data_IF_892781685145
#
_entry.id   IF_892781685145
#
_cell.length_a   1.000
_cell.length_b   1.000
_cell.length_c   1.000
_cell.angle_alpha   90.00
_cell.angle_beta   90.00
_cell.angle_gamma   90.00
#
_symmetry.space_group_name_H-M   'P 1'
#
loop_
_entity.id
_entity.type
_entity.pdbx_description
1 polymer ?
#
# COMPACT_ATOMS: atom_id res chain seq x y z
N UNK A 1 -44.73 -25.20 21.82
CA UNK A 1 -43.24 -24.62 21.54
C UNK A 1 -42.53 -24.40 20.22
N UNK A 2 -43.12 -23.35 19.44
CA UNK A 2 -42.73 -23.14 17.90
C UNK A 2 -41.33 -23.52 17.98
N UNK A 3 -41.16 -24.59 17.18
CA UNK A 3 -39.73 -24.88 16.84
C UNK A 3 -38.64 -23.36 16.09
N UNK A 4 -37.47 -23.62 16.85
CA UNK A 4 -37.20 -22.01 16.66
C UNK A 4 -36.42 -22.18 15.72
N UNK A 5 -36.83 -21.46 13.93
CA UNK A 5 -36.31 -21.78 12.80
C UNK A 5 -34.72 -21.60 12.92
N UNK A 6 -33.81 -21.96 12.56
CA UNK A 6 -32.43 -21.96 12.15
C UNK A 6 -31.84 -20.69 11.42
N UNK A 7 -31.10 -19.98 12.02
CA UNK A 7 -30.65 -18.40 11.27
C UNK A 7 -30.84 -18.47 10.33
N UNK A 8 -29.78 -19.53 9.12
CA UNK A 8 -29.83 -19.58 7.90
C UNK A 8 -31.24 -19.62 6.78
N UNK A 9 -32.14 -19.74 7.68
CA UNK A 9 -33.26 -20.08 7.06
C UNK A 9 -34.24 -18.28 7.35
N UNK A 10 -33.34 -18.32 7.79
CA UNK A 10 -34.81 -16.17 8.19
C UNK A 10 -34.13 -15.56 6.75
N UNK A 11 -34.90 -14.50 6.56
CA UNK A 11 -35.10 -13.20 5.76
C UNK A 11 -33.87 -12.57 6.62
N UNK A 12 -33.13 -11.45 5.39
CA UNK A 12 -31.99 -10.65 5.80
C UNK A 12 -33.00 -9.80 7.14
N UNK A 13 -33.58 -9.44 7.00
CA UNK A 13 -34.18 -8.41 7.97
C UNK A 13 -34.63 -9.27 9.35
N UNK A 14 -34.79 -10.58 9.37
CA UNK A 14 -34.62 -11.48 11.06
C UNK A 14 -33.78 -11.31 10.84
N UNK A 15 -32.84 -11.74 9.97
CA UNK A 15 -31.03 -12.01 10.85
C UNK A 15 -30.97 -10.57 11.55
N UNK A 16 -30.68 -9.43 10.77
CA UNK A 16 -30.41 -7.98 11.04
C UNK A 16 -31.51 -8.15 12.85
N UNK A 17 -32.32 -8.48 12.97
CA UNK A 17 -33.07 -8.20 13.99
C UNK A 17 -32.61 -8.94 14.77
N UNK A 18 -32.27 -10.56 14.74
CA UNK A 18 -31.85 -11.27 15.94
C UNK A 18 -30.43 -11.40 16.04
N UNK A 19 -29.56 -10.35 14.95
CA UNK A 19 -28.17 -10.18 15.27
C UNK A 19 -28.17 -9.00 16.15
N UNK A 20 -28.97 -7.95 16.36
CA UNK A 20 -28.94 -7.19 16.92
C UNK A 20 -29.32 -7.20 18.32
N UNK A 21 -30.70 -7.87 18.92
CA UNK A 21 -31.16 -8.78 19.67
C UNK A 21 -30.37 -9.52 20.27
N UNK A 22 -29.43 -10.44 19.86
CA UNK A 22 -28.30 -10.87 20.75
C UNK A 22 -26.77 -9.90 21.20
N UNK A 23 -26.60 -9.13 19.94
CA UNK A 23 -25.87 -7.89 20.44
C UNK A 23 -25.76 -7.32 21.79
N UNK A 24 -27.56 -6.80 21.50
CA UNK A 24 -27.91 -5.92 23.26
C UNK A 24 -27.97 -7.16 24.00
N UNK A 25 -27.75 -8.90 24.36
CA UNK A 25 -27.93 -9.46 25.11
C UNK A 25 -26.45 -9.63 25.42
N UNK A 26 -25.53 -9.99 24.87
CA UNK A 26 -23.80 -10.09 25.06
C UNK A 26 -23.76 -8.50 25.86
N UNK A 27 -23.60 -7.26 25.71
CA UNK A 27 -23.50 -6.05 26.01
C UNK A 27 -24.38 -6.11 27.70
N UNK A 28 -25.56 -6.84 27.56
CA UNK A 28 -26.06 -6.47 29.01
C UNK A 28 -25.74 -7.84 29.91
N UNK A 29 -24.78 -8.47 29.50
CA UNK A 29 -23.89 -9.24 30.22
C UNK A 29 -22.99 -9.22 30.77
N UNK A 30 -22.11 -8.02 29.85
CA UNK A 30 -20.84 -7.43 30.32
C UNK A 30 -19.47 -8.35 29.52
N UNK A 31 -20.23 -8.65 28.12
CA UNK A 31 -19.14 -9.11 26.74
C UNK A 31 -18.78 -8.07 25.83
N UNK A 32 -17.83 -7.78 25.11
CA UNK A 32 -17.39 -7.65 24.09
C UNK A 32 -17.74 -7.80 23.23
N UNK A 33 -18.53 -7.05 22.01
CA UNK A 33 -19.24 -7.41 20.88
C UNK A 33 -18.05 -6.68 19.80
N UNK A 34 -17.30 -6.75 19.01
CA UNK A 34 -16.07 -6.66 18.27
C UNK A 34 -15.78 -7.20 17.17
N UNK A 35 -15.58 -6.87 16.06
CA UNK A 35 -15.18 -7.03 14.91
C UNK A 35 -13.81 -6.57 14.36
N UNK A 36 -12.75 -7.01 14.30
CA UNK A 36 -11.40 -6.76 13.65
C UNK A 36 -11.11 -7.03 11.82
N UNK A 37 -10.53 -6.45 11.12
CA UNK A 37 -9.92 -6.82 10.12
C UNK A 37 -8.45 -6.14 9.81
N UNK A 38 -7.86 -7.33 9.08
CA UNK A 38 -6.67 -6.51 8.70
C UNK A 38 -6.41 -7.21 7.24
N UNK A 39 -6.07 -6.74 6.33
CA UNK A 39 -5.73 -6.88 5.03
C UNK A 39 -4.69 -6.07 3.84
N UNK A 40 -4.41 -6.39 2.57
CA UNK A 40 -4.16 -5.82 1.72
C UNK A 40 -2.63 -6.86 1.24
N UNK A 41 -2.24 -6.33 0.15
CA UNK A 41 -0.99 -7.06 -0.75
C UNK A 41 -1.75 -8.43 -1.04
N UNK A 42 -3.02 -8.72 -1.71
CA UNK A 42 -3.70 -9.76 -1.67
C UNK A 42 -3.85 -11.12 -1.08
N UNK A 43 -4.30 -10.34 0.13
CA UNK A 43 -4.44 -11.39 1.63
C UNK A 43 -5.32 -10.54 2.67
N UNK A 44 -6.14 -11.00 3.51
CA UNK A 44 -6.67 -9.81 4.65
C UNK A 44 -8.13 -10.91 4.79
N UNK A 45 -8.28 -11.01 6.08
CA UNK A 45 -9.35 -11.27 6.83
C UNK A 45 -10.32 -10.19 7.80
N UNK A 46 -11.43 -10.37 7.71
CA UNK A 46 -12.38 -9.29 8.94
C UNK A 46 -12.77 -10.97 10.02
N UNK A 47 -12.54 -10.81 11.33
CA UNK A 47 -12.86 -11.80 12.31
C UNK A 47 -13.46 -10.86 13.49
N UNK A 48 -14.05 -11.84 13.59
CA UNK A 48 -14.75 -11.77 15.04
C UNK A 48 -13.67 -11.57 16.27
N UNK A 49 -14.01 -10.89 17.50
CA UNK A 49 -13.10 -10.67 18.26
C UNK A 49 -13.95 -10.12 19.65
N UNK A 50 -15.22 -10.29 20.13
CA UNK A 50 -15.95 -10.28 20.91
C UNK A 50 -15.74 -11.59 21.92
N UNK A 51 -15.93 -11.43 23.19
CA UNK A 51 -16.12 -12.54 24.38
C UNK A 51 -16.52 -13.71 24.12
N UNK A 52 -17.76 -13.43 23.20
CA UNK A 52 -18.33 -14.86 23.05
C UNK A 52 -17.68 -15.92 22.12
N UNK A 53 -17.67 -17.26 22.16
CA UNK A 53 -17.73 -18.40 21.35
C UNK A 53 -18.39 -17.32 20.03
N UNK A 54 -17.63 -17.74 18.71
CA UNK A 54 -18.12 -17.84 17.69
C UNK A 54 -19.38 -18.88 17.04
N UNK A 55 -20.31 -18.30 15.97
CA UNK A 55 -21.46 -19.14 15.88
C UNK A 55 -22.19 -18.58 14.58
N UNK A 56 -23.26 -19.23 14.55
CA UNK A 56 -24.40 -18.02 12.99
C UNK A 56 -24.35 -16.71 12.71
N UNK A 57 -24.15 -16.16 14.24
CA UNK A 57 -24.94 -15.02 14.04
C UNK A 57 -23.38 -13.79 13.62
N UNK A 58 -22.07 -13.85 14.94
CA UNK A 58 -21.15 -13.78 14.82
C UNK A 58 -20.43 -14.08 13.08
N UNK A 59 -20.47 -15.31 12.68
CA UNK A 59 -20.42 -15.15 11.08
C UNK A 59 -21.04 -14.49 10.22
N UNK A 60 -22.54 -14.06 10.06
CA UNK A 60 -23.11 -13.79 9.67
C UNK A 60 -22.49 -11.76 9.89
N UNK A 61 -22.38 -11.36 11.01
CA UNK A 61 -21.43 -9.97 11.29
C UNK A 61 -20.31 -10.25 10.54
N UNK A 62 -19.53 -10.84 10.88
CA UNK A 62 -18.52 -10.65 9.89
C UNK A 62 -18.88 -10.56 8.22
N UNK A 63 -19.32 -11.34 8.09
CA UNK A 63 -19.75 -11.32 6.33
C UNK A 63 -20.38 -9.92 6.28
N UNK A 64 -21.26 -9.37 7.05
CA UNK A 64 -21.85 -8.32 6.62
C UNK A 64 -20.62 -6.85 7.23
N UNK A 65 -19.96 -7.09 7.87
CA UNK A 65 -18.88 -5.88 7.53
C UNK A 65 -17.48 -6.06 6.52
N UNK A 66 -17.72 -7.19 6.28
CA UNK A 66 -16.03 -7.86 4.70
C UNK A 66 -17.12 -6.83 3.80
N UNK A 67 -18.83 -7.01 3.84
CA UNK A 67 -19.76 -6.25 2.54
C UNK A 67 -19.78 -4.85 2.95
N UNK A 68 -19.48 -4.41 4.13
CA UNK A 68 -19.57 -3.05 4.45
C UNK A 68 -18.10 -2.39 3.78
N UNK A 69 -16.94 -2.89 4.24
CA UNK A 69 -15.40 -2.20 3.85
C UNK A 69 -15.63 -2.38 2.42
N UNK A 70 -16.01 -3.19 1.32
CA UNK A 70 -15.60 -3.43 -0.10
C UNK A 70 -14.46 -3.78 -0.33
N UNK A 71 -13.61 -4.25 0.43
CA UNK A 71 -12.41 -3.87 -0.41
C UNK A 71 -11.92 -5.92 -1.01
N UNK A 72 -12.83 -6.49 -1.18
CA UNK A 72 -13.40 -7.39 -2.06
C UNK A 72 -12.69 -8.20 -1.81
N UNK A 73 -11.26 -9.00 -3.08
CA UNK A 73 -10.55 -9.71 -2.49
C UNK A 73 -9.24 -9.49 -2.05
N UNK A 74 -9.28 -8.28 -1.63
CA UNK A 74 -7.87 -7.71 -0.60
C UNK A 74 -6.77 -7.54 -1.82
N UNK A 75 -7.31 -7.73 -3.13
CA UNK A 75 -6.33 -7.37 -4.23
C UNK A 75 -5.85 -5.77 -4.28
N UNK A 76 -4.46 -5.69 -4.58
CA UNK A 76 -3.66 -3.92 -4.42
C UNK A 76 -2.76 -3.65 -3.51
N UNK A 77 -2.47 -2.65 -4.52
CA UNK A 77 -1.06 -2.15 -3.60
C UNK A 77 -1.59 -1.11 -2.47
N UNK A 78 -2.16 -1.75 -1.42
CA UNK A 78 -2.58 -1.15 0.12
C UNK A 78 -2.71 -1.89 1.18
N UNK A 79 -2.76 -1.28 2.30
CA UNK A 79 -3.23 -2.12 3.43
C UNK A 79 -4.43 -1.18 4.29
N UNK A 80 -4.96 -2.30 4.58
CA UNK A 80 -6.33 -1.72 5.47
C UNK A 80 -6.20 -2.62 6.84
N UNK A 81 -6.40 -1.85 8.09
CA UNK A 81 -7.19 -2.11 9.43
C UNK A 81 -7.63 -1.85 10.25
N UNK A 82 -8.23 -1.67 11.01
CA UNK A 82 -9.50 -1.82 11.86
C UNK A 82 -10.70 -2.49 12.62
N UNK A 83 -11.04 -1.42 13.31
CA UNK A 83 -12.23 -2.74 14.24
C UNK A 83 -13.61 -1.56 14.28
N UNK A 84 -14.51 -2.70 14.27
CA UNK A 84 -15.78 -2.00 15.08
C UNK A 84 -16.57 -2.83 16.12
N UNK A 85 -16.83 -1.74 16.99
CA UNK A 85 -18.32 -2.50 18.54
C UNK A 85 -19.02 -2.07 17.93
N UNK A 86 -19.86 -2.81 18.57
CA UNK A 86 -21.23 -2.38 18.92
C UNK A 86 -22.15 -1.28 19.88
N UNK A 87 -22.41 -0.55 19.35
CA UNK A 87 -22.92 0.96 19.71
C UNK A 87 -24.81 0.32 20.00
N UNK A 88 -24.94 0.14 21.31
CA UNK A 88 -26.36 -0.36 21.89
C UNK A 88 -27.36 1.32 21.57
N UNK A 89 -26.75 2.32 21.86
CA UNK A 89 -27.52 3.80 21.40
C UNK A 89 -27.68 3.73 19.63
N UNK A 90 -27.02 3.62 19.06
CA UNK A 90 -26.65 4.25 17.61
C UNK A 90 -27.42 2.50 17.27
N UNK A 91 -27.75 1.57 17.77
CA UNK A 91 -28.08 -0.15 17.05
C UNK A 91 -27.17 -0.47 15.74
N UNK A 92 -25.86 -0.64 15.91
CA UNK A 92 -25.32 -0.53 14.88
C UNK A 92 -23.71 -0.50 15.35
N UNK A 93 -22.62 -1.09 14.22
CA UNK A 93 -21.04 -1.09 14.57
C UNK A 93 -21.15 -0.28 14.08
N UNK A 94 -19.90 0.56 14.94
CA UNK A 94 -19.45 1.85 14.74
C UNK A 94 -17.88 1.59 15.25
N UNK A 95 -16.77 2.51 14.05
CA UNK A 95 -15.25 1.81 14.31
C UNK A 95 -14.80 2.75 13.12
N UNK A 96 -13.47 2.57 13.55
CA UNK A 96 -12.53 3.32 12.24
C UNK A 96 -11.79 2.06 11.26
N UNK A 97 -11.61 2.90 10.01
CA UNK A 97 -10.99 2.11 9.05
C UNK A 97 -9.52 2.38 9.00
N UNK A 98 -8.35 2.42 9.00
CA UNK A 98 -7.14 2.94 8.69
C UNK A 98 -6.67 2.00 7.20
N UNK A 99 -6.91 2.76 6.04
CA UNK A 99 -6.46 2.75 4.74
C UNK A 99 -4.96 3.53 4.67
N UNK A 100 -3.77 2.34 3.75
CA UNK A 100 -3.12 3.18 3.30
C UNK A 100 -2.97 2.38 1.91
N UNK A 101 -2.24 3.24 0.69
CA UNK A 101 -1.94 3.02 -0.21
C UNK A 101 -0.67 3.48 -0.61
N UNK A 102 -0.10 2.31 -1.40
CA UNK A 102 1.02 2.63 -2.18
C UNK A 102 1.25 3.33 -2.88
N UNK A 103 2.32 4.36 -3.69
CA UNK A 103 1.88 5.23 -5.08
C UNK A 103 3.25 5.53 -5.33
N UNK A 104 3.58 5.58 -6.83
CA UNK A 104 4.69 5.87 -7.38
C UNK A 104 4.91 7.56 -7.53
N UNK A 105 6.07 8.29 -7.31
CA UNK A 105 6.10 9.31 -7.83
C UNK A 105 7.25 9.47 -8.54
N UNK A 106 7.05 9.90 -9.98
CA UNK A 106 8.41 10.42 -10.52
C UNK A 106 9.02 11.46 -10.54
N UNK A 107 10.28 12.17 -10.14
CA UNK A 107 11.06 12.76 -10.35
C UNK A 107 10.44 14.08 -10.86
N UNK A 108 10.58 15.53 -10.78
CA UNK A 108 10.39 16.75 -10.95
C UNK A 108 11.37 16.69 -12.50
N UNK A 109 12.42 16.26 -12.80
CA UNK A 109 13.35 16.18 -13.51
C UNK A 109 14.05 14.82 -13.60
N UNK A 110 14.19 14.24 -14.82
CA UNK A 110 14.64 13.16 -15.54
C UNK A 110 16.31 13.44 -14.99
N UNK A 111 16.93 12.45 -14.35
CA UNK A 111 18.22 12.10 -14.11
C UNK A 111 19.07 11.88 -15.78
N UNK A 112 20.35 12.14 -15.81
CA UNK A 112 20.60 11.66 -17.50
C UNK A 112 21.98 11.12 -16.83
N UNK A 113 22.56 10.47 -17.35
CA UNK A 113 24.11 9.75 -17.40
C UNK A 113 24.26 10.02 -18.76
N UNK A 114 25.48 11.15 -18.81
CA UNK A 114 26.41 10.52 -20.25
C UNK A 114 27.40 10.37 -20.05
N UNK A 115 27.61 9.62 -21.43
CA UNK A 115 29.00 8.29 -21.93
C UNK A 115 29.36 9.57 -22.61
N UNK A 116 30.70 9.34 -22.93
CA UNK A 116 31.34 9.98 -24.16
C UNK A 116 31.36 8.74 -25.33
N UNK A 117 30.73 9.15 -26.48
CA UNK A 117 30.77 7.97 -27.45
C UNK A 117 31.84 7.38 -27.78
N UNK A 118 33.32 7.64 -27.68
CA UNK A 118 34.49 7.04 -27.61
C UNK A 118 34.57 5.76 -27.00
N UNK A 119 33.64 5.20 -25.91
CA UNK A 119 33.55 4.15 -25.45
C UNK A 119 32.38 3.61 -26.08
N UNK A 120 32.55 2.16 -26.22
CA UNK A 120 31.96 0.56 -26.60
C UNK A 120 31.57 -0.02 -26.07
N UNK A 121 30.30 -0.20 -25.63
CA UNK A 121 30.03 -1.68 -24.33
C UNK A 121 28.56 -2.06 -24.94
N UNK A 122 28.37 -3.51 -24.56
CA UNK A 122 27.72 -4.19 -24.73
C UNK A 122 25.99 -3.41 -24.13
N UNK A 123 26.10 -3.55 -22.71
CA UNK A 123 24.74 -3.00 -22.09
C UNK A 123 25.71 -2.28 -21.03
N UNK A 124 24.61 -1.38 -20.67
CA UNK A 124 24.45 -0.35 -19.25
C UNK A 124 23.82 -0.82 -18.11
N UNK A 125 24.05 -1.32 -16.65
CA UNK A 125 23.58 -1.64 -15.86
C UNK A 125 23.01 -0.27 -15.01
N UNK A 126 22.11 0.58 -14.25
CA UNK A 126 22.44 1.24 -13.25
C UNK A 126 20.82 0.78 -11.87
N UNK A 127 21.25 0.88 -10.69
CA UNK A 127 20.62 1.19 -9.73
C UNK A 127 20.69 1.93 -8.69
N UNK A 128 19.25 2.87 -8.23
CA UNK A 128 19.35 3.66 -7.61
C UNK A 128 18.51 3.80 -6.10
N UNK A 129 19.13 3.26 -5.02
CA UNK A 129 18.30 2.92 -3.84
C UNK A 129 18.27 3.72 -2.63
N UNK A 130 17.06 3.99 -1.98
CA UNK A 130 16.83 4.33 -0.64
C UNK A 130 16.17 3.76 0.42
N UNK A 131 17.10 2.36 1.30
CA UNK A 131 16.19 2.03 2.15
C UNK A 131 15.96 2.19 3.24
N UNK A 132 16.12 3.43 3.65
CA UNK A 132 16.30 4.16 5.04
C UNK A 132 14.72 4.28 5.42
N UNK A 133 13.91 4.83 4.61
CA UNK A 133 12.43 5.24 4.32
C UNK A 133 12.81 7.09 5.06
N UNK A 134 13.57 7.59 4.88
CA UNK A 134 13.98 8.90 5.69
C UNK A 134 14.69 9.61 4.09
N UNK A 135 13.87 10.97 4.17
CA UNK A 135 14.18 12.27 3.34
C UNK A 135 15.77 12.69 3.51
N UNK A 136 15.95 12.36 4.40
CA UNK A 136 17.26 12.58 4.70
C UNK A 136 18.36 11.52 5.04
N UNK A 137 18.00 10.66 4.31
CA UNK A 137 19.12 9.34 4.08
C UNK A 137 19.71 9.68 3.04
N UNK A 138 20.86 9.25 2.49
CA UNK A 138 21.54 9.42 1.09
C UNK A 138 21.08 8.80 0.17
N UNK A 139 20.74 9.03 -1.40
CA UNK A 139 20.58 7.30 -2.04
C UNK A 139 22.07 7.03 -2.48
N UNK A 140 21.50 6.04 -2.47
CA UNK A 140 23.15 5.04 -3.41
C UNK A 140 22.62 5.00 -5.08
N UNK A 141 23.82 5.33 -5.83
CA UNK A 141 23.67 5.24 -7.25
C UNK A 141 24.48 4.63 -7.64
N UNK A 142 24.68 3.32 -8.53
CA UNK A 142 25.43 2.57 -8.27
C UNK A 142 25.52 2.11 -10.68
N UNK A 143 26.39 2.22 -11.15
CA UNK A 143 26.24 1.94 -12.84
C UNK A 143 27.50 1.19 -13.09
N UNK A 144 27.10 0.11 -13.59
CA UNK A 144 27.87 -0.70 -14.74
C UNK A 144 27.79 -1.23 -15.76
N UNK A 145 28.97 -1.39 -16.21
CA UNK A 145 29.00 -1.73 -17.68
C UNK A 145 29.50 -3.13 -18.16
N UNK A 146 28.64 -3.83 -19.36
CA UNK A 146 28.99 -4.84 -19.27
C UNK A 146 29.78 -4.60 -20.80
N UNK A 147 31.00 -5.49 -20.77
CA UNK A 147 31.76 -6.01 -22.12
C UNK A 147 32.52 -6.82 -22.04
N UNK A 148 33.48 -7.25 -22.71
CA UNK A 148 34.56 -7.89 -22.61
C UNK A 148 36.04 -7.77 -22.33
N UNK A 149 36.25 -6.37 -22.11
CA UNK A 149 37.09 -5.90 -21.42
C UNK A 149 36.71 -4.30 -21.14
N UNK A 150 36.54 -3.64 -19.93
CA UNK A 150 36.40 -2.64 -19.44
C UNK A 150 37.62 -1.71 -19.26
N UNK A 151 37.42 -0.32 -20.28
CA UNK A 151 38.43 0.46 -20.37
C UNK A 151 38.10 1.47 -18.75
N UNK A 152 39.68 1.41 -18.58
CA UNK A 152 39.99 1.84 -16.49
C UNK A 152 39.51 3.78 -17.03
N UNK A 153 39.03 4.28 -18.10
CA UNK A 153 39.16 5.58 -18.55
C UNK A 153 37.75 6.06 -18.63
N UNK A 154 37.04 4.26 -18.76
CA UNK A 154 35.70 4.52 -18.65
C UNK A 154 35.15 4.45 -17.78
N UNK A 155 35.51 3.27 -16.89
CA UNK A 155 34.97 3.44 -15.21
C UNK A 155 35.25 4.65 -14.14
N UNK A 156 36.23 4.94 -14.52
CA UNK A 156 36.86 6.84 -13.52
C UNK A 156 35.73 7.18 -14.03
N UNK A 157 35.33 7.48 -15.46
CA UNK A 157 34.08 8.40 -15.74
C UNK A 157 32.77 7.87 -15.10
N UNK A 158 32.01 6.80 -15.30
CA UNK A 158 31.13 6.28 -14.91
C UNK A 158 31.03 6.70 -13.16
N UNK A 159 32.34 6.68 -12.70
CA UNK A 159 32.13 6.87 -10.84
C UNK A 159 32.15 8.32 -10.68
N UNK A 160 32.85 9.55 -11.80
CA UNK A 160 32.57 10.77 -11.59
C UNK A 160 30.74 10.87 -12.19
N UNK A 161 30.53 10.41 -13.11
CA UNK A 161 29.00 10.98 -13.43
C UNK A 161 28.48 10.41 -12.09
N UNK A 162 28.28 9.16 -11.71
CA UNK A 162 27.41 8.26 -10.77
C UNK A 162 27.55 9.34 -9.70
N UNK A 163 28.67 9.98 -8.92
CA UNK A 163 28.59 10.99 -7.66
C UNK A 163 27.61 12.14 -8.29
N UNK A 164 27.64 12.50 -9.53
CA UNK A 164 26.94 13.86 -9.58
C UNK A 164 25.51 13.58 -10.12
N UNK A 165 25.14 12.57 -10.49
CA UNK A 165 23.46 12.15 -10.64
C UNK A 165 23.48 11.59 -9.19
N UNK A 166 24.00 11.35 -8.17
CA UNK A 166 23.40 10.67 -6.88
C UNK A 166 23.05 12.02 -6.25
N UNK A 167 24.11 13.01 -6.30
CA UNK A 167 24.00 14.36 -6.09
C UNK A 167 22.68 15.14 -6.34
N UNK A 168 22.06 14.90 -7.87
CA UNK A 168 20.71 15.62 -8.65
C UNK A 168 19.58 14.63 -7.88
N UNK A 169 20.03 13.40 -7.60
CA UNK A 169 18.94 12.80 -7.40
C UNK A 169 18.17 13.16 -5.92
N UNK A 170 19.51 13.29 -4.86
CA UNK A 170 19.36 14.05 -3.70
C UNK A 170 18.73 14.63 -3.45
N UNK A 171 18.99 16.18 -4.08
CA UNK A 171 18.62 17.33 -3.69
C UNK A 171 17.09 17.56 -4.35
N UNK A 172 16.81 16.20 -5.20
CA UNK A 172 15.52 16.30 -6.12
C UNK A 172 14.70 15.93 -4.80
N UNK A 173 15.15 14.54 -4.75
CA UNK A 173 14.15 14.23 -3.47
C UNK A 173 13.69 15.16 -2.07
N UNK A 174 14.97 15.79 -1.92
CA UNK A 174 14.23 16.53 -0.49
C UNK A 174 13.88 17.59 -1.36
N UNK A 175 13.64 18.07 -1.85
CA UNK A 175 13.17 19.56 -2.56
C UNK A 175 11.45 19.25 -3.00
N UNK A 176 11.27 17.83 -3.19
CA UNK A 176 9.73 17.08 -3.32
C UNK A 176 8.69 17.59 -1.87
N UNK A 177 7.50 17.91 -2.26
CA UNK A 177 6.40 18.38 -2.00
C UNK A 177 5.05 17.22 -1.70
N UNK A 178 5.75 16.17 -0.94
CA UNK A 178 5.04 15.20 -0.95
C UNK A 178 3.44 15.23 -0.44
N UNK A 179 3.20 16.99 0.45
CA UNK A 179 1.85 16.71 0.86
C UNK A 179 1.56 15.89 2.40
N UNK A 180 0.25 15.53 2.38
CA UNK A 180 0.36 14.26 3.46
C UNK A 180 1.06 12.82 3.12
N UNK A 181 1.44 12.58 2.01
CA UNK A 181 1.99 11.30 1.85
C UNK A 181 3.37 11.41 2.37
N UNK A 182 3.85 9.84 2.95
CA UNK A 182 4.90 9.44 3.58
C UNK A 182 5.94 9.07 2.53
N UNK A 183 7.12 9.18 2.31
CA UNK A 183 8.34 8.50 2.04
C UNK A 183 8.72 6.99 2.80
N UNK A 184 8.61 5.91 1.53
CA UNK A 184 9.01 5.03 1.55
C UNK A 184 10.19 4.46 1.02
N UNK A 185 10.84 5.36 0.57
CA UNK A 185 12.22 4.86 -0.56
C UNK A 185 12.25 4.65 -1.53
N UNK A 186 13.77 4.76 -2.77
CA UNK A 186 13.83 4.32 -4.13
C UNK A 186 14.24 3.30 -4.12
N UNK A 187 14.09 2.21 -5.15
CA UNK A 187 14.65 1.14 -5.74
C UNK A 187 13.99 1.13 -6.73
N UNK A 188 14.71 1.32 -8.39
CA UNK A 188 14.93 0.90 -9.29
C UNK A 188 16.25 0.73 -10.12
N UNK A 189 15.97 -0.40 -10.67
CA UNK A 189 17.22 -1.05 -11.13
C UNK A 189 17.20 -1.23 -13.17
N UNK A 190 17.59 -0.94 -14.16
CA UNK A 190 17.56 -1.23 -15.20
C UNK A 190 18.56 -1.48 -15.85
N UNK A 191 18.27 -2.04 -17.07
CA UNK A 191 19.57 -2.61 -17.99
C UNK A 191 19.19 -2.36 -19.56
N UNK A 192 20.30 -1.14 -20.51
CA UNK A 192 19.81 -0.74 -21.56
C UNK A 192 21.42 -1.48 -22.31
N UNK A 193 20.48 -1.82 -23.46
CA UNK A 193 21.52 -2.44 -24.24
C UNK A 193 22.55 -0.82 -25.10
N UNK A 194 23.52 -0.97 -25.24
CA UNK A 194 23.93 -0.07 -26.11
C UNK A 194 23.46 0.58 -27.66
N UNK A 195 22.80 -0.49 -28.46
CA UNK A 195 22.27 0.15 -29.69
C UNK A 195 20.72 0.51 -29.65
N UNK A 196 20.31 0.30 -28.10
CA UNK A 196 19.38 1.53 -27.88
C UNK A 196 19.33 2.74 -27.32
N UNK A 197 20.87 3.26 -27.38
CA UNK A 197 20.99 4.60 -26.52
C UNK A 197 20.93 5.83 -27.66
N UNK A 198 20.25 7.16 -27.39
CA UNK A 198 20.42 8.03 -28.16
C UNK A 198 22.08 8.58 -27.93
N UNK A 199 21.80 9.47 -29.12
CA UNK A 199 23.49 9.88 -29.63
C UNK A 199 23.11 11.48 -29.63
N UNK A 200 23.74 12.00 -28.08
CA UNK A 200 23.77 13.66 -28.53
C UNK A 200 24.87 14.45 -28.35
N UNK A 201 25.46 14.54 -30.03
CA UNK A 201 26.87 15.56 -30.27
C UNK A 201 27.58 14.14 -29.89
N UNK A 202 28.88 14.54 -29.07
CA UNK A 202 29.59 13.46 -28.94
C UNK A 202 29.43 12.36 -27.65
N UNK A 203 28.11 12.17 -26.89
CA UNK A 203 27.68 11.62 -26.01
C UNK A 203 26.63 10.72 -26.60
N UNK A 204 26.78 9.56 -25.80
CA UNK A 204 25.39 8.88 -25.30
C UNK A 204 24.59 9.25 -24.10
N UNK A 205 23.50 8.98 -24.62
CA UNK A 205 21.97 9.62 -23.46
C UNK A 205 21.63 8.14 -22.47
N UNK A 206 21.76 8.06 -21.42
CA UNK A 206 21.09 7.23 -20.57
C UNK A 206 20.19 8.29 -19.80
N UNK A 207 18.79 8.33 -20.13
CA UNK A 207 18.08 8.71 -19.51
C UNK A 207 17.42 7.94 -18.45
N UNK A 208 17.48 7.93 -17.01
CA UNK A 208 17.24 7.11 -15.62
C UNK A 208 15.79 7.05 -15.75
N UNK A 209 15.19 6.66 -15.57
CA UNK A 209 13.66 6.36 -14.61
C UNK A 209 13.90 6.17 -12.86
N UNK A 210 13.77 7.49 -12.88
CA UNK A 210 13.95 7.38 -11.04
C UNK A 210 12.38 7.32 -10.81
N UNK A 211 11.98 6.68 -9.73
CA UNK A 211 10.42 7.11 -9.18
C UNK A 211 10.74 6.55 -7.60
N UNK A 212 9.87 7.30 -6.86
CA UNK A 212 10.12 7.27 -5.05
C UNK A 212 8.87 6.39 -4.87
N UNK A 213 8.71 5.42 -3.82
CA UNK A 213 7.64 5.29 -3.01
C UNK A 213 6.94 5.64 -2.24
N UNK A 214 6.07 5.95 -1.98
CA UNK A 214 5.46 7.00 -1.04
C UNK A 214 3.74 6.32 -0.62
N UNK A 215 3.78 6.10 0.39
CA UNK A 215 2.08 5.70 0.67
C UNK A 215 1.38 7.20 1.17
N UNK A 216 0.30 6.66 0.93
CA UNK A 216 -0.58 8.01 1.44
C UNK A 216 -1.67 6.71 2.70
N UNK A 217 -2.41 7.69 3.65
CA UNK A 217 -2.84 7.49 4.64
C UNK A 217 -4.33 8.26 4.98
N UNK A 218 -5.68 7.09 4.63
CA UNK A 218 -6.40 7.62 5.08
C UNK A 218 -7.58 6.92 6.97
N UNK A 219 -7.85 7.57 7.22
CA UNK A 219 -8.78 7.16 8.37
C UNK A 219 -10.01 7.66 8.50
N UNK A 220 -10.53 6.73 7.92
CA UNK A 220 -12.57 6.58 8.09
C UNK A 220 -13.38 5.91 8.91
N UNK A 221 -14.24 7.06 9.37
CA UNK A 221 -15.21 6.41 10.59
C UNK A 221 -16.42 5.17 9.64
N UNK A 222 -16.45 4.19 9.85
CA UNK A 222 -17.62 2.60 9.45
C UNK A 222 -18.54 2.57 10.11
N UNK A 223 -19.29 2.30 9.73
CA UNK A 223 -20.80 2.00 10.52
C UNK A 223 -21.40 0.80 9.89
N UNK A 224 -21.44 0.20 10.63
CA UNK A 224 -22.68 -0.91 10.10
C UNK A 224 -24.11 -0.81 10.84
N UNK A 225 -25.06 -0.59 10.09
CA UNK A 225 -26.66 -0.19 10.73
C UNK A 225 -27.21 -1.80 10.45
N UNK A 226 -27.83 -1.86 12.08
CA UNK A 226 -28.16 -3.01 12.46
C UNK A 226 -30.21 -2.75 12.63
N UNK A 227 -30.18 -0.85 12.12
CA UNK A 227 -31.72 -0.86 12.20
C UNK A 227 -32.64 -1.59 11.55
N UNK A 228 -33.53 -1.78 11.57
CA UNK A 228 -34.52 -2.23 11.03
C UNK A 228 -34.87 -1.11 10.01
N UNK A 229 -35.34 -0.79 8.35
CA UNK A 229 -36.01 -0.02 7.95
C UNK A 229 -37.32 0.56 8.05
N UNK A 230 -37.83 0.28 8.86
CA UNK A 230 -38.94 0.77 9.44
C UNK A 230 -38.88 1.50 10.68
N UNK A 231 -37.64 2.03 11.09
CA UNK A 231 -37.66 2.72 12.61
C UNK A 231 -37.14 3.76 12.43
N UNK A 232 -37.47 4.45 10.99
CA UNK A 232 -37.27 5.80 10.83
C UNK A 232 -38.68 7.12 11.14
#
# INVERSE_FOLDING_TARGET
MKKQQAFELLSEVEKITRARQWCETELAEGREVRIEWDGGNDSGCVNWRGDSDENEITDFLVDQVYDELDYGSWAGDFSASGYMEYDSDQQAFVGTDYYTEDDYLDLDKKAVLLIPKKYYFDQISYHVTDYEGSADSLVEFTVNVKQGFIDPELENELKRSADVIKEFIDDQVRSLDLGDREYLGIDNAESINYDSLEVDGDHLVVELDVYMRVESGEEKDVVLNLKDEDDE
#
